data_IF_212689769623
#
_entry.id   IF_212689769623
#
_cell.length_a   1.000
_cell.length_b   1.000
_cell.length_c   1.000
_cell.angle_alpha   90.00
_cell.angle_beta   90.00
_cell.angle_gamma   90.00
#
_symmetry.space_group_name_H-M   'P 1'
#
loop_
_entity.id
_entity.type
_entity.pdbx_description
1 polymer ?
#
# COMPACT_ATOMS: atom_id res chain seq x y z
N UNK A 1 5.70 29.88 3.19
CA UNK A 1 7.74 30.17 3.23
C UNK A 1 7.91 31.09 2.28
N UNK A 2 8.73 31.61 2.17
CA UNK A 2 9.09 32.82 0.64
C UNK A 2 10.33 31.56 0.14
N UNK A 3 10.43 31.52 -1.36
CA UNK A 3 11.32 31.32 -2.03
C UNK A 3 12.58 31.22 -1.40
N UNK A 4 13.30 32.08 -1.16
CA UNK A 4 14.55 31.80 -0.58
C UNK A 4 15.02 31.15 0.62
N UNK A 5 13.72 31.58 1.13
CA UNK A 5 13.98 30.55 2.60
C UNK A 5 13.68 29.41 2.60
N UNK A 6 12.75 28.36 1.75
CA UNK A 6 12.98 27.21 1.31
C UNK A 6 14.06 26.57 0.62
N UNK A 7 14.83 27.45 -0.07
CA UNK A 7 16.36 27.59 -1.05
C UNK A 7 17.18 27.09 0.17
N UNK A 8 17.32 28.01 1.40
CA UNK A 8 18.13 27.73 2.26
C UNK A 8 18.03 26.71 3.49
N UNK A 9 16.71 26.42 3.06
CA UNK A 9 16.60 24.90 4.37
C UNK A 9 17.04 23.96 3.85
N UNK A 10 16.65 24.09 2.43
CA UNK A 10 17.25 22.79 1.23
C UNK A 10 18.23 22.76 1.26
N UNK A 11 19.39 23.58 1.41
CA UNK A 11 21.02 23.35 1.22
C UNK A 11 21.53 22.90 2.85
N UNK A 12 20.80 22.52 3.75
CA UNK A 12 21.25 22.08 4.84
C UNK A 12 21.34 20.35 4.60
N UNK A 13 22.14 20.07 5.20
CA UNK A 13 22.57 18.65 5.95
C UNK A 13 20.49 17.72 6.38
N UNK A 14 19.83 17.60 5.86
CA UNK A 14 18.76 16.79 5.57
C UNK A 14 18.39 15.39 5.66
N UNK A 15 17.77 15.06 6.46
CA UNK A 15 18.00 13.56 7.05
C UNK A 15 16.64 13.08 6.41
N UNK A 16 15.11 14.36 6.49
CA UNK A 16 14.21 13.27 5.96
C UNK A 16 13.41 14.76 4.97
N UNK A 17 12.90 14.51 3.97
CA UNK A 17 12.23 15.21 3.24
C UNK A 17 10.33 14.82 2.68
N UNK A 18 10.04 15.42 2.80
CA UNK A 18 8.91 15.22 2.38
C UNK A 18 8.29 16.59 0.99
N UNK A 19 7.61 15.99 -0.08
CA UNK A 19 7.38 16.82 -1.28
C UNK A 19 6.39 16.45 -1.45
N UNK A 20 5.25 17.25 -1.13
CA UNK A 20 3.86 16.89 -2.06
C UNK A 20 3.62 18.05 -2.50
N UNK A 21 2.00 17.38 -3.80
CA UNK A 21 1.74 18.19 -4.90
C UNK A 21 2.14 19.82 -4.81
N UNK A 22 1.72 20.75 -3.69
CA UNK A 22 2.08 22.21 -3.57
C UNK A 22 3.28 22.67 -3.89
N UNK A 23 4.15 21.40 -3.52
CA UNK A 23 5.71 21.94 -3.64
C UNK A 23 6.71 21.96 -4.61
N UNK A 24 6.15 20.56 -5.58
CA UNK A 24 6.87 20.84 -6.65
C UNK A 24 6.85 22.14 -7.65
N UNK A 25 5.53 22.87 -7.75
CA UNK A 25 5.51 23.98 -8.50
C UNK A 25 5.60 25.26 -7.81
N UNK A 26 6.75 25.40 -6.57
CA UNK A 26 7.02 26.14 -6.05
C UNK A 26 8.32 26.31 -6.20
N UNK A 27 8.57 24.95 -5.87
CA UNK A 27 10.23 25.06 -5.66
C UNK A 27 11.17 24.03 -6.82
N UNK A 28 10.61 23.97 -7.88
CA UNK A 28 11.35 23.32 -8.85
C UNK A 28 12.82 23.90 -9.14
N UNK A 29 13.39 25.23 -9.46
CA UNK A 29 14.55 24.76 -9.59
C UNK A 29 15.59 24.53 -8.43
N UNK A 30 14.75 24.44 -6.95
CA UNK A 30 15.90 23.58 -6.39
C UNK A 30 15.81 22.66 -5.80
N UNK A 31 14.80 21.84 -6.79
CA UNK A 31 14.76 20.05 -6.40
C UNK A 31 15.60 20.06 -7.94
N UNK A 32 15.25 20.67 -8.71
CA UNK A 32 16.63 20.77 -9.97
C UNK A 32 18.14 20.69 -9.59
N UNK A 33 18.13 21.66 -8.62
CA UNK A 33 19.84 22.08 -8.05
C UNK A 33 20.25 20.85 -7.42
N UNK A 34 19.41 20.19 -6.59
CA UNK A 34 19.39 18.56 -5.75
C UNK A 34 19.31 17.43 -6.51
N UNK A 35 19.08 17.36 -8.18
CA UNK A 35 19.59 16.43 -8.50
C UNK A 35 21.30 16.51 -8.87
N UNK A 36 21.60 18.02 -9.08
CA UNK A 36 22.91 17.94 -9.48
C UNK A 36 24.24 18.06 -8.41
N UNK A 37 23.31 17.66 -7.51
CA UNK A 37 24.05 18.01 -6.14
C UNK A 37 23.30 17.37 -4.81
N UNK A 38 23.43 15.70 -5.18
CA UNK A 38 22.24 15.17 -3.67
C UNK A 38 22.32 15.11 -2.61
N UNK A 39 21.50 15.92 -1.50
CA UNK A 39 21.48 15.46 -0.62
C UNK A 39 22.41 14.35 0.23
N UNK A 40 23.45 14.41 0.68
CA UNK A 40 24.34 13.20 1.49
C UNK A 40 23.79 12.36 2.42
N UNK A 41 23.02 13.08 3.10
CA UNK A 41 22.40 12.71 4.29
C UNK A 41 21.05 12.00 4.38
N UNK A 42 20.33 12.54 3.40
CA UNK A 42 19.07 12.01 3.41
C UNK A 42 18.77 10.40 3.15
N UNK A 43 18.28 10.03 3.96
CA UNK A 43 17.55 9.44 4.81
C UNK A 43 16.03 8.46 4.55
N UNK A 44 14.89 9.68 4.64
CA UNK A 44 13.71 9.30 4.50
C UNK A 44 13.43 10.18 3.40
N UNK A 45 12.14 9.61 2.71
CA UNK A 45 12.14 10.59 1.50
C UNK A 45 10.52 9.99 1.52
N UNK A 46 9.18 11.33 1.62
CA UNK A 46 8.28 11.20 1.15
C UNK A 46 7.98 12.37 0.00
N UNK A 47 7.13 11.57 -1.54
CA UNK A 47 7.44 12.27 -2.79
C UNK A 47 5.67 12.29 -2.84
N UNK A 48 5.07 12.99 -3.49
CA UNK A 48 3.82 12.67 -4.46
C UNK A 48 4.54 12.47 -5.60
N UNK A 49 3.66 11.87 -6.65
CA UNK A 49 4.32 12.05 -8.10
C UNK A 49 2.88 12.06 -8.71
N UNK A 50 3.53 13.61 -9.53
CA UNK A 50 2.19 14.41 -9.98
C UNK A 50 2.58 14.88 -11.61
N UNK A 51 3.01 15.58 -12.09
CA UNK A 51 3.06 16.73 -13.39
C UNK A 51 4.33 16.55 -13.83
N UNK A 52 5.27 16.48 -12.62
CA UNK A 52 6.51 16.75 -12.50
C UNK A 52 7.68 15.02 -12.63
N UNK A 53 6.88 13.92 -13.04
CA UNK A 53 6.97 12.83 -12.98
C UNK A 53 8.77 12.45 -13.66
N UNK A 54 9.07 13.44 -14.41
CA UNK A 54 10.49 13.26 -14.60
C UNK A 54 11.59 13.60 -13.68
N UNK A 55 11.19 14.51 -13.65
CA UNK A 55 12.22 15.51 -12.49
C UNK A 55 12.03 14.57 -10.99
N UNK A 56 10.86 13.87 -10.43
CA UNK A 56 10.42 13.43 -9.45
C UNK A 56 11.66 12.10 -9.41
N UNK A 57 11.36 11.32 -10.68
CA UNK A 57 11.86 9.79 -11.11
C UNK A 57 13.84 10.57 -10.83
N UNK A 58 14.20 11.18 -11.05
CA UNK A 58 15.93 11.43 -11.58
C UNK A 58 15.96 11.80 -9.94
N UNK A 59 14.81 12.95 -9.25
CA UNK A 59 15.51 12.60 -8.22
C UNK A 59 15.34 11.32 -6.99
N UNK A 60 14.62 10.28 -6.64
CA UNK A 60 14.73 9.56 -6.17
C UNK A 60 15.36 8.93 -6.59
N UNK A 61 15.92 8.39 -7.92
CA UNK A 61 16.86 7.54 -8.29
C UNK A 61 18.54 7.96 -7.75
N UNK A 62 18.55 9.45 -8.02
CA UNK A 62 19.80 9.80 -7.44
C UNK A 62 19.97 9.84 -6.03
N UNK A 63 19.03 9.86 -5.20
CA UNK A 63 19.24 9.70 -3.75
C UNK A 63 19.28 8.09 -3.15
N UNK A 64 20.05 7.14 -3.75
CA UNK A 64 20.18 5.93 -3.48
C UNK A 64 20.38 5.21 -1.97
N UNK A 65 21.00 6.33 -1.13
CA UNK A 65 21.11 6.12 0.30
C UNK A 65 20.25 5.60 1.19
N UNK A 66 18.97 6.14 0.93
CA UNK A 66 17.42 5.93 1.12
C UNK A 66 17.24 5.07 2.31
N UNK A 67 16.71 5.22 3.31
CA UNK A 67 16.31 4.08 4.20
C UNK A 67 14.90 4.11 4.22
N UNK A 68 14.24 4.87 3.83
CA UNK A 68 12.77 4.79 4.12
C UNK A 68 12.01 5.50 3.18
N UNK A 69 11.22 5.43 1.85
CA UNK A 69 10.93 6.00 0.90
C UNK A 69 9.22 5.46 0.63
N UNK A 70 8.59 6.70 1.05
CA UNK A 70 6.94 6.70 0.43
C UNK A 70 6.95 7.60 -0.67
N UNK A 71 6.32 7.07 -1.87
CA UNK A 71 5.90 7.68 -2.95
C UNK A 71 4.45 7.13 -3.38
N UNK A 72 3.94 8.21 -3.82
CA UNK A 72 2.26 7.94 -4.37
C UNK A 72 1.88 8.61 -5.72
N UNK A 73 1.62 8.19 -6.61
CA UNK A 73 0.66 8.20 -7.66
C UNK A 73 -0.60 9.25 -7.71
N UNK A 74 -0.30 10.40 -8.01
CA UNK A 74 -1.83 10.82 -7.45
C UNK A 74 -2.66 10.57 -8.81
N UNK A 75 -4.27 10.28 -8.16
CA UNK A 75 -5.41 10.30 -8.79
C UNK A 75 -5.58 10.79 -9.94
N UNK A 76 -5.44 12.23 -10.06
CA UNK A 76 -5.71 13.29 -11.32
C UNK A 76 -5.01 13.06 -12.77
N UNK A 77 -4.50 12.23 -12.64
CA UNK A 77 -3.19 11.93 -14.12
C UNK A 77 -3.40 11.36 -15.04
N UNK A 78 -4.49 11.67 -15.83
CA UNK A 78 -5.31 11.61 -16.72
C UNK A 78 -4.54 11.14 -18.40
N UNK A 79 -4.37 10.18 -18.34
CA UNK A 79 -4.08 9.65 -19.80
C UNK A 79 -2.79 8.46 -19.59
N UNK A 80 -2.52 7.36 -20.22
CA UNK A 80 -1.91 6.60 -20.52
C UNK A 80 -0.32 6.54 -20.27
N UNK A 81 0.22 7.24 -19.59
CA UNK A 81 1.23 7.69 -18.75
C UNK A 81 1.08 6.74 -17.49
N UNK A 82 2.67 5.64 -18.03
CA UNK A 82 2.43 4.84 -17.09
C UNK A 82 3.92 4.61 -16.50
N UNK A 83 4.57 6.08 -16.93
CA UNK A 83 6.29 6.02 -16.17
C UNK A 83 6.29 5.74 -14.91
N UNK A 84 5.37 6.09 -14.22
CA UNK A 84 5.05 5.41 -12.70
C UNK A 84 5.77 3.91 -12.69
N UNK A 85 5.00 3.06 -13.26
CA UNK A 85 4.96 1.65 -13.51
C UNK A 85 6.38 1.16 -14.44
N UNK A 86 6.59 1.93 -15.32
CA UNK A 86 7.75 1.66 -16.66
C UNK A 86 8.93 2.33 -16.11
N UNK A 87 8.94 2.99 -15.39
CA UNK A 87 10.58 3.66 -15.36
C UNK A 87 10.28 3.77 -13.76
N UNK A 88 10.02 4.30 -13.24
CA UNK A 88 10.60 4.89 -11.74
C UNK A 88 10.57 3.56 -10.72
N UNK A 89 9.38 2.63 -10.58
CA UNK A 89 9.33 1.69 -10.08
C UNK A 89 10.43 0.75 -10.18
N UNK A 90 10.35 0.59 -11.49
CA UNK A 90 11.89 -0.93 -12.37
C UNK A 90 12.84 -0.01 -11.66
N UNK A 91 13.44 1.36 -11.97
CA UNK A 91 14.36 1.91 -11.79
C UNK A 91 14.53 2.27 -10.23
N UNK A 92 13.66 1.03 -9.14
CA UNK A 92 14.21 1.24 -7.82
C UNK A 92 15.09 -0.27 -7.71
N UNK A 93 14.49 -1.11 -8.82
CA UNK A 93 15.98 -2.28 -8.57
C UNK A 93 17.23 -2.13 -9.47
N UNK A 94 17.97 -3.22 -9.62
CA UNK A 94 19.42 -3.30 -10.27
C UNK A 94 20.83 -3.28 -9.28
N UNK A 95 20.21 -3.19 -7.72
CA UNK A 95 20.82 -2.95 -6.09
C UNK A 95 21.35 -1.44 -6.11
N UNK A 96 20.76 -0.56 -6.55
CA UNK A 96 20.46 0.36 -6.44
C UNK A 96 20.59 1.16 -4.52
N UNK A 97 18.84 0.51 -4.10
CA UNK A 97 18.74 1.37 -2.97
C UNK A 97 18.72 0.04 -1.99
N UNK A 98 20.36 -0.34 -1.76
CA UNK A 98 20.47 -1.02 -0.63
C UNK A 98 20.94 -0.83 1.10
N UNK A 99 20.33 0.55 1.07
CA UNK A 99 20.20 0.77 2.66
C UNK A 99 18.30 0.66 2.81
N UNK A 100 17.65 1.03 1.48
CA UNK A 100 15.99 1.10 1.77
C UNK A 100 15.66 -0.29 2.17
N UNK A 101 14.66 0.13 4.06
CA UNK A 101 14.18 -0.73 4.55
C UNK A 101 12.51 -0.73 4.58
N UNK A 102 12.40 0.50 4.53
CA UNK A 102 10.76 0.78 4.04
C UNK A 102 10.19 1.47 2.58
N UNK A 103 9.12 1.00 2.33
CA UNK A 103 8.93 1.18 1.05
C UNK A 103 7.40 1.05 0.95
N UNK A 104 6.93 2.18 0.72
CA UNK A 104 4.96 2.27 0.35
C UNK A 104 5.32 2.97 -1.03
N UNK A 105 3.91 2.00 -1.69
CA UNK A 105 4.08 2.31 -3.30
C UNK A 105 2.85 2.98 -3.27
N UNK A 106 1.94 3.55 -3.64
CA UNK A 106 0.35 3.80 -3.94
C UNK A 106 0.35 3.86 -5.83
N UNK A 107 -0.22 3.43 -6.28
CA UNK A 107 -0.32 3.42 -7.72
C UNK A 107 -1.91 4.27 -7.56
N UNK A 108 -2.25 5.05 -8.49
CA UNK A 108 -3.34 5.56 -8.99
C UNK A 108 -4.66 4.50 -9.69
N UNK A 109 -5.35 5.14 -9.93
CA UNK A 109 -6.68 4.12 -10.74
C UNK A 109 -5.88 4.57 -12.73
N UNK A 110 -4.97 5.13 -12.98
CA UNK A 110 -5.15 4.66 -14.14
C UNK A 110 -4.27 4.14 -14.88
N UNK A 111 -3.69 3.04 -14.27
CA UNK A 111 -2.61 1.84 -14.68
C UNK A 111 -4.16 0.77 -14.80
N UNK A 112 -5.22 0.80 -14.98
CA UNK A 112 -6.80 0.59 -14.98
C UNK A 112 -6.48 0.64 -16.78
N UNK A 113 -6.51 -1.19 -17.22
CA UNK A 113 -6.49 -1.58 -18.83
C UNK A 113 -7.95 -0.70 -19.26
N UNK A 114 -7.65 0.00 -20.40
CA UNK A 114 -8.68 0.79 -20.19
C UNK A 114 -10.03 0.29 -21.75
N UNK A 115 -9.12 -1.42 -22.11
CA UNK A 115 -9.42 -1.70 -23.20
C UNK A 115 -9.71 -3.27 -22.83
N UNK A 116 -11.59 -3.52 -22.52
CA UNK A 116 -11.89 -4.76 -22.73
C UNK A 116 -12.09 -5.38 -20.97
N UNK A 117 -13.27 -5.18 -21.06
CA UNK A 117 -14.16 -5.90 -19.99
C UNK A 117 -13.50 -6.52 -18.67
N UNK A 118 -12.35 -6.47 -18.33
CA UNK A 118 -11.46 -6.23 -16.89
C UNK A 118 -11.05 -5.14 -16.21
N UNK A 119 -12.03 -5.10 -15.38
CA UNK A 119 -12.51 -3.62 -14.63
C UNK A 119 -11.48 -3.63 -13.57
N UNK A 120 -10.22 -3.89 -13.52
CA UNK A 120 -9.27 -4.30 -12.66
C UNK A 120 -7.73 -3.91 -13.04
N UNK A 121 -7.26 -3.54 -11.83
CA UNK A 121 -5.60 -3.18 -11.90
C UNK A 121 -4.54 -4.28 -11.21
N UNK A 122 -3.81 -4.66 -12.20
CA UNK A 122 -2.74 -5.13 -12.02
C UNK A 122 -1.29 -3.92 -11.90
N UNK A 123 -0.05 -4.78 -10.99
CA UNK A 123 0.85 -4.39 -10.79
C UNK A 123 1.83 -4.80 -12.31
N UNK A 124 2.64 -3.75 -13.06
CA UNK A 124 3.10 -4.54 -13.91
C UNK A 124 4.73 -5.57 -13.62
N UNK A 125 4.74 -6.67 -14.17
CA UNK A 125 5.69 -7.60 -13.63
C UNK A 125 7.00 -7.14 -13.39
N UNK A 126 7.49 -5.86 -14.15
CA UNK A 126 8.69 -5.73 -14.14
C UNK A 126 9.07 -4.58 -13.04
N UNK A 127 7.67 -3.99 -12.61
CA UNK A 127 7.84 -2.91 -11.16
C UNK A 127 7.75 -3.96 -10.08
N UNK A 128 6.94 -5.23 -10.25
CA UNK A 128 6.83 -6.16 -8.98
C UNK A 128 8.43 -7.06 -9.06
N UNK A 129 9.21 -7.47 -10.33
CA UNK A 129 10.46 -7.77 -10.00
C UNK A 129 11.18 -6.53 -9.14
N UNK A 130 11.15 -5.67 -9.44
CA UNK A 130 12.21 -4.19 -9.10
C UNK A 130 12.09 -4.30 -7.07
N UNK A 131 10.72 -4.23 -7.28
CA UNK A 131 9.89 -4.10 -5.57
C UNK A 131 10.82 -5.28 -5.21
N UNK A 132 11.13 -6.76 -5.88
CA UNK A 132 11.39 -8.00 -4.91
C UNK A 132 13.30 -8.12 -4.98
N UNK A 133 13.73 -7.28 -5.93
CA UNK A 133 15.21 -7.25 -5.94
C UNK A 133 15.64 -6.69 -4.36
N UNK A 134 14.69 -5.76 -4.30
CA UNK A 134 15.86 -4.63 -2.75
C UNK A 134 15.56 -5.75 -1.46
N UNK A 135 16.09 -7.19 -1.66
CA UNK A 135 16.27 -7.77 -0.11
C UNK A 135 16.07 -7.10 0.81
N UNK A 136 16.74 -6.28 1.23
CA UNK A 136 17.44 -5.18 2.13
C UNK A 136 15.34 -4.80 3.66
N UNK A 137 14.67 -4.94 2.24
CA UNK A 137 13.33 -4.49 2.53
C UNK A 137 13.14 -5.36 3.70
N UNK A 138 12.07 -4.63 5.01
CA UNK A 138 11.54 -5.07 6.26
C UNK A 138 10.27 -4.56 6.27
N UNK A 139 9.67 -3.43 6.00
CA UNK A 139 8.68 -3.16 5.68
C UNK A 139 7.82 -2.69 4.09
N UNK A 140 6.99 -3.10 3.71
CA UNK A 140 6.38 -3.14 2.56
C UNK A 140 4.98 -2.97 2.25
N UNK A 141 4.71 -1.57 1.28
CA UNK A 141 3.03 -1.07 1.70
C UNK A 141 3.04 -1.24 0.36
N UNK A 142 1.74 -1.88 -0.21
CA UNK A 142 1.68 -1.39 -2.00
C UNK A 142 0.03 -1.18 -1.36
N UNK A 143 -0.19 -0.43 -2.50
CA UNK A 143 -1.69 0.32 -2.45
C UNK A 143 -2.34 0.86 -3.91
N UNK A 144 -3.22 -0.07 -4.46
CA UNK A 144 -3.88 0.37 -5.54
C UNK A 144 -5.42 0.62 -5.41
N UNK A 145 -5.61 1.67 -5.16
CA UNK A 145 -6.76 2.75 -5.07
C UNK A 145 -7.38 3.54 -6.12
N UNK A 146 -8.49 4.21 -6.68
CA UNK A 146 -8.90 5.01 -7.54
C UNK A 146 -9.89 5.90 -6.81
N UNK A 147 -10.08 7.23 -6.61
CA UNK A 147 -10.82 8.19 -6.43
C UNK A 147 -11.80 8.25 -7.21
N UNK A 148 -12.88 8.16 -6.63
CA UNK A 148 -14.01 8.21 -7.08
C UNK A 148 -14.76 10.17 -6.28
N UNK A 149 -15.19 10.55 -7.19
CA UNK A 149 -15.94 11.94 -6.82
C UNK A 149 -17.25 11.77 -6.60
N UNK A 150 -17.32 11.54 -5.58
CA UNK A 150 -19.46 11.82 -5.22
C UNK A 150 -19.43 13.30 -4.38
N UNK A 151 -19.65 14.31 -5.42
CA UNK A 151 -20.03 15.30 -4.75
C UNK A 151 -18.60 16.32 -3.84
N UNK A 152 -19.25 17.20 -3.16
CA UNK A 152 -17.79 18.28 -2.52
C UNK A 152 -17.63 17.52 -1.80
N UNK A 153 -18.10 16.34 -0.68
CA UNK A 153 -17.12 15.79 0.51
C UNK A 153 -16.60 14.43 0.32
N UNK A 154 -15.76 14.46 0.59
CA UNK A 154 -14.84 13.09 1.28
C UNK A 154 -13.87 12.39 0.44
N UNK A 155 -12.72 11.96 0.65
CA UNK A 155 -11.57 11.27 0.20
C UNK A 155 -12.17 9.92 -0.12
N UNK A 156 -13.24 9.57 -0.49
CA UNK A 156 -13.66 8.05 -0.92
C UNK A 156 -12.76 7.43 -2.25
N UNK A 157 -11.70 6.55 -1.64
CA UNK A 157 -10.75 5.58 -2.67
C UNK A 157 -11.73 3.98 -2.70
N UNK A 158 -11.95 3.79 -3.72
CA UNK A 158 -12.44 2.38 -4.27
C UNK A 158 -11.18 1.41 -4.33
N UNK A 159 -11.35 0.56 -3.57
CA UNK A 159 -10.06 -0.80 -3.97
C UNK A 159 -10.90 -1.06 -5.47
N UNK A 160 -9.41 -0.85 -6.43
CA UNK A 160 -9.31 -1.77 -7.73
C UNK A 160 -9.07 -2.96 -7.85
N UNK A 161 -8.13 -3.14 -7.25
CA UNK A 161 -6.56 -4.32 -7.28
C UNK A 161 -7.55 -5.55 -6.98
N UNK A 162 -7.96 -6.54 -8.01
CA UNK A 162 -8.63 -7.70 -7.79
C UNK A 162 -6.92 -8.56 -7.45
N UNK A 163 -6.64 -8.95 -6.82
CA UNK A 163 -5.62 -9.44 -6.38
C UNK A 163 -4.68 -10.99 -6.51
N UNK A 164 -4.44 -11.19 -7.18
CA UNK A 164 -3.89 -13.02 -7.23
C UNK A 164 -2.61 -12.85 -5.89
N UNK A 165 -3.25 -13.34 -5.01
CA UNK A 165 -2.35 -13.99 -3.73
C UNK A 165 -0.98 -14.61 -4.08
N UNK A 166 -1.28 -15.83 -5.02
CA UNK A 166 -0.29 -16.76 -5.19
C UNK A 166 1.00 -16.30 -6.03
N UNK A 167 0.62 -15.38 -6.62
CA UNK A 167 1.53 -14.41 -7.96
C UNK A 167 2.20 -13.52 -6.85
N UNK A 168 1.68 -13.04 -6.00
CA UNK A 168 1.99 -11.63 -5.16
C UNK A 168 3.66 -12.65 -4.60
N UNK A 169 2.74 -13.52 -3.49
CA UNK A 169 3.59 -14.82 -2.59
C UNK A 169 4.91 -14.86 -3.70
N UNK A 170 4.89 -15.59 -4.90
CA UNK A 170 5.63 -15.95 -5.68
C UNK A 170 7.20 -15.13 -5.87
N UNK A 171 6.34 -13.82 -6.15
CA UNK A 171 7.42 -12.66 -6.13
C UNK A 171 8.23 -12.51 -4.87
N UNK A 172 7.29 -12.02 -4.10
CA UNK A 172 7.72 -11.40 -2.69
C UNK A 172 8.66 -12.21 -1.91
N UNK A 173 8.37 -13.93 -2.39
CA UNK A 173 9.08 -14.82 -1.55
C UNK A 173 10.94 -14.59 -1.64
N UNK A 174 11.69 -13.42 -2.31
CA UNK A 174 13.03 -13.28 -2.17
C UNK A 174 13.10 -12.11 -1.11
N UNK A 175 12.25 -11.39 -0.47
CA UNK A 175 11.91 -10.30 0.32
C UNK A 175 12.40 -11.27 1.95
N UNK A 176 13.33 -12.01 2.31
CA UNK A 176 13.42 -12.72 2.79
C UNK A 176 13.45 -12.06 4.95
N UNK A 177 13.97 -10.82 4.67
CA UNK A 177 14.20 -9.68 5.50
C UNK A 177 12.25 -8.94 5.91
N UNK A 178 12.09 -9.24 5.37
CA UNK A 178 10.16 -8.57 5.71
C UNK A 178 9.55 -9.08 6.66
N UNK A 179 9.38 -7.77 7.62
CA UNK A 179 8.40 -7.96 8.97
C UNK A 179 7.25 -7.09 8.65
N UNK A 180 6.98 -6.46 7.64
CA UNK A 180 5.41 -5.83 7.87
C UNK A 180 5.30 -5.53 6.12
N UNK A 181 4.11 -6.36 6.37
CA UNK A 181 3.43 -6.61 4.71
C UNK A 181 2.16 -5.75 4.39
N UNK A 182 2.01 -4.27 3.99
CA UNK A 182 0.58 -3.50 3.82
C UNK A 182 -0.06 -4.25 2.58
N UNK A 183 -0.72 -4.80 2.31
CA UNK A 183 -1.13 -4.84 1.05
C UNK A 183 -3.16 -4.14 0.72
N UNK A 184 -3.30 -3.26 0.33
CA UNK A 184 -4.30 -2.38 0.30
C UNK A 184 -4.87 -1.65 -0.72
N UNK A 185 -6.33 -1.62 -0.91
CA UNK A 185 -7.25 -1.55 -2.09
C UNK A 185 -7.49 -2.39 -3.23
N UNK A 186 -6.80 -3.80 -2.33
CA UNK A 186 -7.17 -5.20 -2.73
C UNK A 186 -8.37 -5.69 -2.91
N UNK A 187 -9.33 -6.08 -3.33
CA UNK A 187 -10.70 -6.37 -4.02
C UNK A 187 -10.39 -7.82 -4.29
N UNK A 188 -12.04 -8.88 -4.27
CA UNK A 188 -12.01 -10.05 -4.64
C UNK A 188 -13.21 -10.30 -5.69
N UNK A 189 -13.25 -11.30 -6.15
CA UNK A 189 -14.38 -11.93 -6.62
C UNK A 189 -15.82 -11.60 -5.73
N UNK A 190 -16.83 -10.92 -6.60
CA UNK A 190 -17.99 -10.84 -5.66
C UNK A 190 -18.38 -12.53 -5.38
N UNK A 191 -19.12 -13.01 -4.63
CA UNK A 191 -19.14 -14.35 -4.42
C UNK A 191 -21.02 -14.45 -4.48
N UNK A 192 -21.80 -13.32 -4.43
CA UNK A 192 -22.74 -12.97 -4.77
C UNK A 192 -23.28 -11.58 -6.06
N UNK A 193 -24.19 -11.97 -6.98
CA UNK A 193 -24.22 -10.70 -7.94
C UNK A 193 -22.63 -10.66 -8.45
N UNK A 194 -22.66 -11.99 -9.42
CA UNK A 194 -21.72 -11.52 -10.12
C UNK A 194 -21.51 -10.19 -11.17
N UNK A 195 -22.79 -10.05 -11.31
CA UNK A 195 -23.19 -8.81 -12.28
C UNK A 195 -22.49 -7.79 -12.18
N UNK A 196 -22.32 -7.46 -10.67
CA UNK A 196 -22.30 -6.18 -9.88
C UNK A 196 -20.18 -6.07 -10.30
N UNK A 197 -19.84 -7.21 -10.53
CA UNK A 197 -18.21 -7.31 -10.11
C UNK A 197 -17.52 -7.21 -9.27
N UNK A 198 -15.93 -7.42 -9.11
CA UNK A 198 -15.13 -6.95 -8.11
C UNK A 198 -14.97 -5.53 -7.18
N UNK A 199 -15.83 -5.01 -7.80
CA UNK A 199 -16.22 -3.43 -7.44
C UNK A 199 -16.90 -3.79 -6.01
N UNK A 200 -17.93 -4.85 -5.84
CA UNK A 200 -18.32 -4.50 -5.31
C UNK A 200 -18.54 -5.37 -3.75
N UNK A 201 -17.40 -6.13 -3.88
CA UNK A 201 -17.20 -7.09 -3.12
C UNK A 201 -17.28 -6.69 -1.35
N UNK A 202 -17.04 -5.46 -1.15
CA UNK A 202 -17.04 -5.14 0.21
C UNK A 202 -18.02 -4.10 0.40
N UNK A 203 -18.72 -3.69 -0.74
CA UNK A 203 -20.08 -3.00 -0.44
C UNK A 203 -21.28 -3.80 -0.38
N UNK A 204 -21.45 -4.82 -1.14
CA UNK A 204 -22.40 -5.69 -1.09
C UNK A 204 -22.65 -6.59 0.07
N UNK A 205 -21.33 -7.01 0.37
CA UNK A 205 -21.18 -7.62 2.17
C UNK A 205 -22.19 -8.96 2.29
N UNK A 206 -22.70 -9.67 1.37
CA UNK A 206 -23.92 -10.39 1.36
C UNK A 206 -22.96 -11.69 1.56
N UNK A 207 -23.64 -13.27 2.22
CA UNK A 207 -22.80 -13.86 2.76
C UNK A 207 -23.68 -15.03 1.32
N UNK A 208 -23.13 -15.70 0.86
CA UNK A 208 -23.73 -17.23 0.38
C UNK A 208 -23.75 -18.39 1.07
N UNK A 209 -24.05 -19.37 0.31
CA UNK A 209 -24.20 -20.72 1.24
C UNK A 209 -22.84 -21.27 1.70
N UNK A 210 -22.10 -20.96 1.03
CA UNK A 210 -20.05 -21.70 1.32
C UNK A 210 -19.98 -20.38 2.43
N UNK A 211 -19.90 -19.15 2.61
CA UNK A 211 -19.95 -18.25 3.64
C UNK A 211 -21.26 -18.89 5.15
N UNK A 212 -21.70 -19.01 4.88
CA UNK A 212 -22.29 -19.61 5.86
C UNK A 212 -21.97 -20.93 6.66
N UNK A 213 -21.24 -21.93 5.85
CA UNK A 213 -20.97 -22.92 6.14
C UNK A 213 -19.68 -22.41 6.48
N UNK A 214 -18.79 -22.01 6.06
CA UNK A 214 -17.69 -21.31 6.53
C UNK A 214 -17.80 -20.99 8.45
N UNK A 215 -18.61 -20.43 8.19
CA UNK A 215 -18.88 -19.70 9.46
C UNK A 215 -19.49 -21.28 10.66
N UNK A 216 -19.85 -21.64 10.51
CA UNK A 216 -20.55 -23.12 10.95
C UNK A 216 -19.47 -24.17 11.54
N UNK A 217 -18.27 -23.83 10.75
CA UNK A 217 -17.09 -25.03 10.47
C UNK A 217 -15.92 -24.16 11.49
N UNK A 218 -15.91 -23.05 11.58
CA UNK A 218 -14.95 -22.00 12.21
C UNK A 218 -15.19 -21.15 12.92
N UNK A 219 -15.97 -21.80 14.42
CA UNK A 219 -16.79 -21.03 15.30
C UNK A 219 -15.77 -20.35 15.77
N UNK A 220 -14.63 -20.75 15.93
CA UNK A 220 -13.38 -19.74 16.77
C UNK A 220 -12.99 -18.72 15.84
N UNK A 221 -13.36 -18.31 15.14
CA UNK A 221 -13.66 -17.20 14.31
C UNK A 221 -14.56 -15.49 14.96
N UNK A 222 -15.52 -16.37 15.42
CA UNK A 222 -16.57 -15.59 16.15
C UNK A 222 -16.80 -14.02 16.64
N UNK A 223 -15.46 -14.32 17.51
CA UNK A 223 -15.12 -13.14 18.71
C UNK A 223 -14.23 -11.86 17.96
N UNK A 224 -13.75 -12.37 16.84
CA UNK A 224 -12.76 -11.64 15.84
C UNK A 224 -13.80 -10.60 14.90
N UNK A 225 -15.39 -10.65 14.83
CA UNK A 225 -15.99 -10.42 13.80
C UNK A 225 -17.13 -9.52 14.57
N UNK A 226 -17.82 -8.83 13.59
CA UNK A 226 -18.86 -7.62 14.14
C UNK A 226 -19.94 -7.71 12.91
N UNK A 227 -21.05 -7.96 12.74
CA UNK A 227 -21.94 -7.32 11.59
C UNK A 227 -23.50 -7.25 11.95
N UNK A 228 -24.46 -6.52 11.37
CA UNK A 228 -25.22 -6.00 11.81
C UNK A 228 -26.34 -6.78 11.69
N UNK A 229 -26.50 -8.04 10.82
CA UNK A 229 -26.93 -9.06 10.51
C UNK A 229 -26.68 -10.30 10.17
N UNK A 230 -26.95 -11.39 10.32
CA UNK A 230 -26.69 -12.99 10.31
C UNK A 230 -25.70 -13.00 8.65
N UNK A 231 -26.04 -12.24 7.56
CA UNK A 231 -25.53 -11.90 6.65
C UNK A 231 -24.28 -11.85 6.27
N UNK A 232 -24.72 -10.54 6.53
CA UNK A 232 -23.14 -9.60 6.85
C UNK A 232 -22.27 -10.06 7.68
N UNK A 233 -22.78 -10.64 8.85
CA UNK A 233 -21.90 -11.37 10.22
C UNK A 233 -21.05 -12.76 9.32
N UNK A 234 -21.84 -13.09 8.97
CA UNK A 234 -21.46 -14.72 8.28
C UNK A 234 -20.20 -14.33 6.51
N UNK A 235 -20.54 -13.13 6.26
CA UNK A 235 -19.65 -12.59 5.01
C UNK A 235 -18.36 -12.41 5.43
N UNK A 236 -18.39 -11.67 6.57
CA UNK A 236 -17.33 -11.15 7.34
C UNK A 236 -16.42 -12.07 7.68
N UNK A 237 -16.93 -13.22 8.76
CA UNK A 237 -16.38 -14.43 8.81
C UNK A 237 -15.66 -15.05 7.78
N UNK A 238 -16.29 -15.58 6.63
CA UNK A 238 -15.88 -16.09 5.49
C UNK A 238 -14.46 -15.49 4.83
N UNK A 239 -14.99 -14.13 5.16
CA UNK A 239 -13.62 -13.19 4.26
C UNK A 239 -12.26 -13.06 5.37
N UNK A 240 -12.69 -13.19 6.40
CA UNK A 240 -11.57 -13.37 7.87
C UNK A 240 -11.19 -14.51 7.43
N UNK A 241 -11.41 -16.02 7.46
CA UNK A 241 -10.75 -16.83 7.50
C UNK A 241 -10.03 -17.24 6.35
N UNK A 242 -10.73 -16.26 4.80
CA UNK A 242 -9.87 -16.68 3.83
C UNK A 242 -8.59 -15.81 3.75
N UNK A 243 -8.63 -14.84 4.52
CA UNK A 243 -7.33 -13.56 4.69
C UNK A 243 -6.18 -13.98 5.65
N UNK A 244 -6.84 -14.87 6.76
CA UNK A 244 -6.20 -15.99 7.08
C UNK A 244 -5.26 -16.56 6.58
N UNK A 245 -6.24 -17.50 5.77
CA UNK A 245 -5.59 -18.36 4.39
C UNK A 245 -4.24 -17.81 4.07
N UNK A 246 -4.49 -16.80 3.32
CA UNK A 246 -3.70 -15.58 2.21
C UNK A 246 -2.36 -15.66 3.24
N UNK A 247 -2.81 -14.76 4.38
CA UNK A 247 -1.41 -14.64 5.34
C UNK A 247 -0.87 -15.60 6.13
N UNK A 248 -1.08 -16.96 6.04
CA UNK A 248 -0.53 -18.38 6.13
C UNK A 248 0.18 -18.43 4.95
N UNK A 249 -0.55 -18.38 3.90
CA UNK A 249 0.83 -18.24 2.50
C UNK A 249 1.72 -17.44 2.60
N UNK A 250 1.56 -16.13 2.43
CA UNK A 250 2.47 -15.13 2.71
C UNK A 250 3.55 -15.36 3.93
N UNK A 251 3.13 -16.14 5.40
CA UNK A 251 4.13 -16.63 6.08
C UNK A 251 4.95 -17.62 5.72
N UNK A 252 4.61 -18.43 5.27
CA UNK A 252 5.25 -19.48 4.51
C UNK A 252 6.54 -19.23 3.44
N UNK A 253 6.51 -18.29 2.79
CA UNK A 253 7.32 -17.43 1.91
C UNK A 253 8.14 -16.86 2.33
N UNK A 254 7.48 -15.67 3.67
CA UNK A 254 8.07 -14.65 4.18
C UNK A 254 8.55 -15.06 5.43
N UNK A 255 9.74 -15.21 5.73
CA UNK A 255 9.80 -16.43 7.32
C UNK A 255 9.99 -15.37 8.58
N UNK A 256 10.28 -14.06 8.47
CA UNK A 256 10.37 -12.74 9.65
C UNK A 256 9.21 -11.79 9.27
N UNK A 257 8.17 -12.37 8.66
CA UNK A 257 6.78 -11.51 8.81
C UNK A 257 6.17 -11.80 10.08
N UNK A 258 6.12 -10.39 10.69
CA UNK A 258 5.36 -10.19 12.11
C UNK A 258 4.02 -9.45 11.86
N UNK A 259 3.77 -9.16 11.05
CA UNK A 259 2.41 -7.62 10.78
C UNK A 259 2.25 -7.80 9.53
N UNK A 260 0.97 -8.16 9.19
CA UNK A 260 0.20 -7.85 7.97
C UNK A 260 -1.01 -7.31 8.02
N UNK A 261 -1.52 -6.43 6.63
CA UNK A 261 -2.69 -6.43 6.34
C UNK A 261 -2.98 -6.52 4.94
N UNK A 262 -4.24 -7.29 4.74
CA UNK A 262 -5.12 -7.64 3.61
C UNK A 262 -6.27 -7.83 3.62
N UNK A 263 -6.95 -7.25 2.88
CA UNK A 263 -8.76 -7.77 2.89
C UNK A 263 -9.15 -6.47 4.05
N UNK A 264 -8.64 -5.64 4.55
CA UNK A 264 -9.02 -4.62 5.29
C UNK A 264 -9.18 -5.30 6.66
N UNK A 265 -8.40 -6.50 7.17
CA UNK A 265 -7.64 -7.01 7.72
C UNK A 265 -6.78 -7.06 8.58
N UNK A 266 -6.56 -6.22 9.63
CA UNK A 266 -4.63 -6.46 10.46
C UNK A 266 -4.24 -7.61 10.82
N UNK A 267 -3.48 -8.09 11.05
CA UNK A 267 -3.14 -9.65 11.58
C UNK A 267 -1.59 -9.20 12.15
N UNK A 268 -1.44 -9.76 13.31
CA UNK A 268 -0.24 -10.20 13.80
C UNK A 268 0.54 -11.67 13.97
N UNK A 269 1.22 -11.99 13.33
CA UNK A 269 1.89 -13.40 13.48
C UNK A 269 2.53 -13.71 15.05
N UNK A 270 1.84 -14.56 15.56
CA UNK A 270 1.86 -15.01 16.90
C UNK A 270 2.76 -16.70 17.26
N UNK A 271 3.34 -16.76 17.80
CA UNK A 271 3.72 -18.58 18.35
C UNK A 271 2.06 -18.86 19.15
N UNK A 272 2.17 -19.61 18.79
CA UNK A 272 0.92 -21.22 19.53
C UNK A 272 1.47 -22.08 19.92
N UNK A 273 0.37 -22.58 20.48
CA UNK A 273 1.08 -23.28 22.22
C UNK A 273 2.45 -24.24 21.86
N UNK A 274 2.16 -24.52 20.38
CA UNK A 274 3.09 -25.71 19.86
C UNK A 274 4.03 -25.35 19.39
N UNK A 275 4.19 -24.06 19.45
CA UNK A 275 5.60 -23.60 18.39
C UNK A 275 5.23 -22.79 17.41
N UNK A 276 3.86 -22.99 16.82
CA UNK A 276 4.03 -22.58 15.56
C UNK A 276 2.88 -21.66 15.38
N UNK A 277 3.44 -20.55 14.02
CA UNK A 277 3.39 -19.02 13.67
C UNK A 277 2.21 -18.87 13.31
N UNK A 278 1.43 -18.70 13.94
CA UNK A 278 0.16 -18.20 12.86
C UNK A 278 -0.59 -16.83 13.19
N UNK A 279 -1.38 -16.55 12.02
CA UNK A 279 -1.76 -15.33 11.68
C UNK A 279 -3.26 -14.84 12.77
N UNK A 280 -2.60 -14.10 13.68
CA UNK A 280 -4.29 -13.67 14.14
C UNK A 280 -4.50 -12.23 14.03
N UNK A 281 -5.99 -12.18 14.06
CA UNK A 281 -6.48 -10.97 13.75
C UNK A 281 -6.53 -9.53 14.98
N UNK A 282 -6.06 -8.20 14.40
CA UNK A 282 -6.05 -7.20 15.45
C UNK A 282 -7.07 -6.45 15.21
N UNK A 283 -7.77 -7.17 15.83
CA UNK A 283 -9.23 -6.66 15.92
C UNK A 283 -10.70 -7.18 15.66
N UNK A 284 -11.39 -6.76 15.60
CA UNK A 284 -12.74 -7.17 15.23
C UNK A 284 -13.57 -6.89 14.51
N UNK A 285 -13.39 -6.00 12.89
CA UNK A 285 -14.13 -5.20 12.14
C UNK A 285 -12.71 -5.06 11.45
N UNK A 286 -13.38 -4.60 10.34
CA UNK A 286 -12.49 -4.01 8.90
C UNK A 286 -11.76 -2.84 9.28
N UNK A 287 -10.49 -2.44 9.25
CA UNK A 287 -9.58 -1.50 9.00
C UNK A 287 -8.61 -0.98 8.30
N UNK A 288 -8.68 -0.18 7.34
CA UNK A 288 -7.66 0.40 6.59
C UNK A 288 -6.60 0.69 7.11
N UNK A 289 -5.95 0.75 8.43
CA UNK A 289 -5.13 1.58 9.21
C UNK A 289 -4.72 2.74 8.89
N UNK A 290 -5.14 3.70 8.21
CA UNK A 290 -4.91 4.81 7.58
C UNK A 290 -3.49 5.54 8.55
N UNK A 291 -4.26 5.45 9.98
CA UNK A 291 -2.85 6.37 10.69
C UNK A 291 -1.63 5.27 11.09
N UNK A 292 -1.85 4.09 11.28
CA UNK A 292 -0.88 3.14 11.83
C UNK A 292 0.40 3.44 10.30
N UNK A 293 -0.25 3.13 9.20
CA UNK A 293 0.76 3.11 8.03
C UNK A 293 1.29 4.40 7.40
N UNK A 294 0.35 5.49 8.06
CA UNK A 294 1.01 6.45 8.29
C UNK A 294 2.67 7.40 9.08
N UNK A 295 1.97 6.75 10.28
CA UNK A 295 3.24 6.30 11.04
C UNK A 295 4.33 5.54 10.82
N UNK A 296 4.05 4.73 10.14
CA UNK A 296 5.06 3.35 10.16
C UNK A 296 6.13 3.88 8.47
N UNK A 297 5.42 4.06 7.45
CA UNK A 297 5.77 4.31 6.39
C UNK A 297 6.33 5.78 5.85
N UNK A 298 5.29 6.72 6.66
CA UNK A 298 5.54 8.72 6.39
C UNK A 298 6.66 9.12 7.37
N UNK A 299 6.44 10.18 7.11
CA UNK A 299 7.41 11.29 7.96
C UNK A 299 6.56 11.05 9.74
N UNK A 300 7.69 10.56 10.38
CA UNK A 300 7.04 10.50 11.86
C UNK A 300 6.62 11.78 12.15
N UNK A 301 5.36 12.85 12.16
CA UNK A 301 5.04 14.03 12.48
C UNK A 301 4.53 13.36 13.68
N UNK A 302 4.69 13.87 14.81
CA UNK A 302 4.05 13.88 16.08
C UNK A 302 3.13 14.71 16.44
N UNK A 303 2.66 15.31 15.30
CA UNK A 303 1.12 15.98 15.40
C UNK A 303 -0.45 15.46 14.73
N UNK A 304 -0.38 14.45 15.14
CA UNK A 304 -1.88 14.23 15.20
C UNK A 304 -2.78 15.52 15.81
N UNK A 305 -3.64 16.16 15.22
CA UNK A 305 -4.30 17.52 15.63
C UNK A 305 -5.35 16.66 15.42
N UNK A 306 -5.58 16.41 16.56
CA UNK A 306 -6.92 15.86 16.88
C UNK A 306 -8.13 16.54 16.54
N UNK A 307 -8.73 15.86 15.72
CA UNK A 307 -10.03 16.70 15.62
C UNK A 307 -10.96 15.52 15.38
N UNK A 308 -10.75 14.82 16.30
CA UNK A 308 -12.87 14.35 16.69
C UNK A 308 -12.97 14.81 18.01
N UNK A 309 -13.76 15.38 18.22
CA UNK A 309 -14.40 15.98 19.13
C UNK A 309 -15.30 17.45 18.75
N UNK A 310 -16.34 17.51 18.19
CA UNK A 310 -17.75 17.84 18.98
C UNK A 310 -18.63 17.24 18.43
#
# INVERSE_FOLDING_TARGET
>A
MDKPSFASFLSAPLKSLELRHSSFRLFEDVIRSHIEEPYRDLEELVVEFDDHQQLITELILKHNNLKKLWVTQTYYMSGRDNSFDRVMIPGLGKGLFNNLRSLYIQWGGQNQDAGLEADHFDIMPESLAAICEITTLEQLGLRCAKMVRWGEYTEDTFPIWLIDHGKLQSHLQNLKNLKLLVIRGDTYPPRVNEVFGHRWYYRSNCANQEDLQTAKDHPELAPFVQGDNEQTLAWKHAHLYRMLEYARGYRKVLPKLEWMLCGQRPMKFMEDADGVIQPHPVGNDVDECKTFIGRVFGLASEVEIAHLKD
#
